data_IF_351105517996
#
_entry.id   IF_351105517996
#
_cell.length_a   1.000
_cell.length_b   1.000
_cell.length_c   1.000
_cell.angle_alpha   90.00
_cell.angle_beta   90.00
_cell.angle_gamma   90.00
#
_symmetry.space_group_name_H-M   'P 1'
#
loop_
_entity.id
_entity.type
_entity.pdbx_description
1 polymer ?
#
# COMPACT_ATOMS: atom_id res chain seq x y z
N UNK A 1 14.25 21.86 -24.96
CA UNK A 1 14.83 20.50 -24.74
C UNK A 1 15.53 20.01 -23.65
N UNK A 2 15.02 20.52 -22.59
CA UNK A 2 15.74 20.81 -21.23
C UNK A 2 14.81 19.53 -20.21
N UNK A 3 13.94 18.78 -20.56
CA UNK A 3 13.39 17.59 -19.56
C UNK A 3 14.24 16.04 -19.40
N UNK A 4 15.05 16.15 -20.31
CA UNK A 4 15.14 14.60 -20.02
C UNK A 4 16.21 14.24 -18.93
N UNK A 5 17.11 15.10 -18.50
CA UNK A 5 18.41 15.15 -17.52
C UNK A 5 17.92 15.35 -16.37
N UNK A 6 17.25 16.05 -15.75
CA UNK A 6 16.16 16.31 -14.49
C UNK A 6 15.41 14.54 -14.15
N UNK A 7 14.20 13.90 -15.02
CA UNK A 7 14.44 12.36 -14.79
C UNK A 7 15.49 11.84 -14.87
N UNK A 8 16.54 11.82 -15.40
CA UNK A 8 17.09 10.75 -14.90
C UNK A 8 18.03 10.72 -13.54
N UNK A 9 17.74 12.02 -12.96
CA UNK A 9 18.49 11.95 -11.38
C UNK A 9 17.59 11.30 -10.38
N UNK A 10 18.09 9.78 -10.52
CA UNK A 10 18.26 9.10 -9.53
C UNK A 10 18.16 9.05 -8.09
N UNK A 11 18.04 10.86 -7.52
CA UNK A 11 18.85 11.43 -6.33
C UNK A 11 17.68 11.14 -5.49
N UNK A 12 16.15 10.49 -6.03
CA UNK A 12 15.19 10.55 -5.37
C UNK A 12 14.65 9.19 -5.06
N UNK A 13 15.34 8.45 -5.77
CA UNK A 13 14.91 6.60 -6.02
C UNK A 13 15.15 5.79 -4.52
N UNK A 14 16.17 6.07 -4.12
CA UNK A 14 16.44 5.58 -2.76
C UNK A 14 15.87 5.79 -1.68
N UNK A 15 15.25 7.24 -1.51
CA UNK A 15 14.91 7.59 -0.77
C UNK A 15 13.59 6.80 -0.99
N UNK A 16 12.57 7.30 -1.80
CA UNK A 16 11.35 6.70 -2.55
C UNK A 16 11.51 5.28 -2.29
N UNK A 17 12.49 4.67 -2.50
CA UNK A 17 12.04 2.67 -2.52
C UNK A 17 12.11 2.32 -0.67
N UNK A 18 12.62 3.51 -0.44
CA UNK A 18 12.46 3.53 1.65
C UNK A 18 10.97 3.48 2.06
N UNK A 19 10.58 4.86 1.18
CA UNK A 19 9.28 5.42 1.54
C UNK A 19 8.00 4.93 1.48
N UNK A 20 8.11 4.15 0.58
CA UNK A 20 7.17 3.09 -0.50
C UNK A 20 7.38 1.80 0.55
N UNK A 21 8.48 0.97 1.11
CA UNK A 21 8.75 -0.11 2.11
C UNK A 21 7.55 0.22 3.34
N UNK A 22 8.26 1.42 3.93
CA UNK A 22 7.76 1.71 4.92
C UNK A 22 6.23 2.73 5.04
N UNK A 23 5.56 2.89 4.17
CA UNK A 23 4.23 2.66 3.91
C UNK A 23 3.31 1.53 3.48
N UNK A 24 3.88 0.51 2.43
CA UNK A 24 3.58 -0.73 2.60
C UNK A 24 3.38 -1.64 4.14
N UNK A 25 4.88 -1.30 4.76
CA UNK A 25 4.92 -2.74 6.04
C UNK A 25 3.71 -1.48 7.58
N UNK A 26 3.40 -0.45 6.94
CA UNK A 26 2.54 0.23 7.81
C UNK A 26 1.42 -0.14 7.67
N UNK A 27 0.51 0.11 6.56
CA UNK A 27 -0.26 -0.27 5.62
C UNK A 27 -0.88 -1.61 6.28
N UNK A 28 0.05 -2.82 5.87
CA UNK A 28 -0.71 -3.62 5.79
C UNK A 28 -0.27 -4.28 7.75
N UNK A 29 0.00 -3.53 8.53
CA UNK A 29 -0.07 -4.03 9.57
C UNK A 29 -1.43 -3.38 10.78
N UNK A 30 -1.27 -2.05 9.76
CA UNK A 30 -3.01 -1.57 10.14
C UNK A 30 -4.52 -2.52 9.37
N UNK A 31 -4.19 -2.56 8.43
CA UNK A 31 -5.13 -3.21 7.69
C UNK A 31 -5.35 -4.71 8.75
N UNK A 32 -4.36 -4.72 8.96
CA UNK A 32 -4.25 -6.77 9.49
C UNK A 32 -5.00 -6.21 11.29
N UNK A 33 -4.33 -5.33 11.63
CA UNK A 33 -4.85 -4.22 13.30
C UNK A 33 -6.19 -4.61 12.96
N UNK A 34 -6.86 -3.65 12.30
CA UNK A 34 -8.32 -3.39 12.08
C UNK A 34 -9.18 -4.46 12.06
N UNK A 35 -8.70 -5.08 10.83
CA UNK A 35 -9.87 -6.32 10.02
C UNK A 35 -10.13 -7.33 11.27
N UNK A 36 -8.89 -7.52 12.59
CA UNK A 36 -8.72 -8.17 13.82
C UNK A 36 -9.57 -7.85 14.55
N UNK A 37 -9.52 -6.41 14.96
CA UNK A 37 -10.47 -5.68 16.06
C UNK A 37 -11.85 -6.02 15.31
N UNK A 38 -12.51 -5.95 14.30
CA UNK A 38 -13.84 -5.94 13.54
C UNK A 38 -14.31 -7.52 13.49
N UNK A 39 -13.67 -8.19 13.16
CA UNK A 39 -13.87 -9.57 13.04
C UNK A 39 -13.13 -10.88 13.78
N UNK A 40 -12.74 -10.35 14.75
CA UNK A 40 -11.68 -11.14 15.56
C UNK A 40 -10.91 -12.27 14.73
N UNK A 41 -10.90 -13.55 15.27
CA UNK A 41 -9.89 -14.79 14.65
C UNK A 41 -10.30 -14.99 13.13
N UNK A 42 -11.56 -15.16 13.10
CA UNK A 42 -12.38 -15.06 11.12
C UNK A 42 -11.66 -13.89 10.29
N UNK A 43 -10.90 -12.47 11.21
CA UNK A 43 -10.60 -11.62 9.92
C UNK A 43 -9.90 -12.23 8.46
N UNK A 44 -9.46 -13.16 8.80
CA UNK A 44 -8.48 -13.80 7.03
C UNK A 44 -9.58 -13.71 6.26
N UNK A 45 -10.84 -14.22 6.78
CA UNK A 45 -11.69 -15.29 5.72
C UNK A 45 -12.92 -14.32 5.48
N UNK A 46 -13.55 -13.21 6.40
CA UNK A 46 -14.66 -12.48 6.71
C UNK A 46 -14.64 -11.30 6.35
N UNK A 47 -13.07 -10.97 6.53
CA UNK A 47 -12.66 -9.24 6.61
C UNK A 47 -12.05 -9.24 4.92
N UNK A 48 -11.54 -10.18 3.94
CA UNK A 48 -11.57 -10.11 2.68
C UNK A 48 -11.90 -9.84 1.81
N UNK A 49 -11.98 -9.52 0.39
CA UNK A 49 -13.15 -9.90 -0.33
C UNK A 49 -12.59 -11.30 -1.48
N UNK A 50 -13.60 -12.07 -1.70
CA UNK A 50 -13.44 -13.33 -1.98
C UNK A 50 -12.28 -13.86 -2.89
N UNK A 51 -11.88 -12.26 -3.93
CA UNK A 51 -10.96 -11.87 -4.85
C UNK A 51 -9.66 -11.88 -4.41
N UNK A 52 -9.52 -11.18 -3.11
CA UNK A 52 -8.06 -10.92 -2.68
C UNK A 52 -7.68 -12.56 -2.04
N UNK A 53 -8.85 -12.92 -0.95
CA UNK A 53 -8.29 -13.80 -0.59
C UNK A 53 -7.80 -15.49 -1.35
N UNK A 54 -8.67 -15.44 -2.70
CA UNK A 54 -7.97 -16.27 -3.69
C UNK A 54 -6.76 -16.09 -3.82
N UNK A 55 -6.47 -14.68 -4.62
CA UNK A 55 -5.10 -14.23 -4.89
C UNK A 55 -4.10 -14.57 -4.09
N UNK A 56 -4.06 -14.10 -2.61
CA UNK A 56 -3.40 -14.65 -1.36
C UNK A 56 -2.94 -15.68 -1.59
N UNK A 57 -3.45 -16.94 -1.41
CA UNK A 57 -3.62 -18.14 -1.15
C UNK A 57 -2.74 -18.37 -2.61
N UNK A 58 -2.93 -18.20 -3.73
CA UNK A 58 -2.57 -18.25 -4.84
C UNK A 58 -0.80 -17.68 -5.13
N UNK A 59 -0.41 -16.64 -4.59
CA UNK A 59 0.98 -16.29 -4.47
C UNK A 59 1.75 -16.91 -3.76
N UNK A 60 0.44 -17.42 -2.34
CA UNK A 60 1.64 -17.75 -1.34
C UNK A 60 2.07 -19.32 -1.99
N UNK A 61 1.13 -19.82 -2.59
CA UNK A 61 1.56 -21.49 -2.99
C UNK A 61 2.66 -21.09 -4.27
N UNK A 62 2.52 -20.52 -4.86
CA UNK A 62 3.62 -20.32 -6.04
C UNK A 62 4.76 -19.38 -5.54
N UNK A 63 4.78 -18.83 -4.46
CA UNK A 63 6.34 -18.95 -3.85
C UNK A 63 6.45 -20.00 -2.95
N UNK A 64 6.07 -20.72 -2.53
CA UNK A 64 6.09 -21.38 -1.17
C UNK A 64 6.68 -22.53 -2.53
N UNK A 65 6.47 -23.20 -3.63
CA UNK A 65 6.50 -23.89 -4.55
C UNK A 65 8.27 -24.75 -4.30
N UNK A 66 8.87 -23.36 -4.45
CA UNK A 66 10.44 -23.87 -4.34
C UNK A 66 10.76 -23.69 -2.83
N UNK A 67 10.40 -23.52 -2.01
CA UNK A 67 10.75 -23.54 -0.90
C UNK A 67 10.95 -24.69 0.03
N UNK A 68 12.12 -24.49 1.11
CA UNK A 68 12.13 -25.52 1.74
C UNK A 68 11.53 -25.21 3.19
N UNK A 69 11.25 -26.70 3.77
CA UNK A 69 10.24 -26.53 5.31
C UNK A 69 10.68 -25.34 6.18
N UNK A 70 10.32 -24.43 6.63
CA UNK A 70 10.49 -23.76 7.52
C UNK A 70 10.83 -21.89 7.16
N UNK A 71 10.76 -21.64 5.61
CA UNK A 71 10.95 -20.51 4.97
C UNK A 71 9.72 -20.15 4.38
N UNK A 72 8.42 -21.16 4.29
CA UNK A 72 7.61 -20.85 4.14
C UNK A 72 6.36 -18.85 4.19
N UNK A 73 6.07 -18.44 3.37
CA UNK A 73 5.55 -17.41 3.07
C UNK A 73 4.34 -17.42 3.82
N UNK A 74 3.27 -17.07 4.32
CA UNK A 74 2.04 -16.38 4.54
C UNK A 74 1.27 -16.17 3.45
N UNK A 75 0.01 -16.17 3.13
CA UNK A 75 -0.73 -16.05 2.57
C UNK A 75 -1.14 -14.22 2.55
N UNK A 76 -1.05 -13.75 3.33
CA UNK A 76 -0.97 -12.48 4.10
C UNK A 76 0.44 -11.65 3.76
N UNK A 77 1.48 -12.48 4.00
CA UNK A 77 2.96 -11.72 3.39
C UNK A 77 3.08 -11.70 1.87
N UNK A 78 1.78 -12.20 0.97
CA UNK A 78 2.22 -12.05 -0.38
C UNK A 78 1.31 -10.59 -0.97
N UNK A 79 0.96 -9.53 -0.28
CA UNK A 79 -0.19 -9.06 -0.12
C UNK A 79 0.82 -7.77 -0.96
N UNK A 80 0.30 -6.60 -1.95
CA UNK A 80 1.03 -5.42 -1.80
C UNK A 80 -0.49 -4.38 -1.79
N UNK A 81 -0.34 -3.36 -1.89
CA UNK A 81 -0.83 -1.57 -2.22
C UNK A 81 -2.20 -2.15 -3.01
N UNK A 82 -2.25 -2.56 -3.88
CA UNK A 82 -3.79 -3.26 -4.75
C UNK A 82 -4.41 -4.01 -3.85
N UNK A 83 -3.67 -5.17 -3.30
CA UNK A 83 -4.77 -5.75 -2.72
C UNK A 83 -5.15 -4.87 -1.09
N UNK A 84 -4.42 -4.44 -0.76
CA UNK A 84 -5.13 -3.65 0.55
C UNK A 84 -5.79 -2.73 0.35
N UNK A 85 -5.78 -1.72 -1.02
CA UNK A 85 -7.09 -0.99 -1.25
C UNK A 85 -8.38 -1.56 -1.29
N UNK A 86 -8.49 -3.11 -1.97
CA UNK A 86 -9.40 -3.87 -2.53
C UNK A 86 -10.05 -3.92 -1.18
N UNK A 87 -9.55 -4.20 -0.08
CA UNK A 87 -9.45 -4.70 1.43
C UNK A 87 -10.13 -3.26 2.12
N UNK A 88 -9.52 -2.17 1.67
CA UNK A 88 -10.18 -1.15 2.62
C UNK A 88 -11.77 -0.49 1.44
N UNK A 89 -11.68 -0.37 0.47
CA UNK A 89 -13.08 -0.48 -0.02
C UNK A 89 -13.89 -1.62 0.29
N UNK A 90 -13.49 -2.21 0.32
CA UNK A 90 -14.82 -3.57 0.55
C UNK A 90 -15.39 -3.60 2.10
N UNK A 91 -14.44 -3.02 3.04
CA UNK A 91 -14.69 -2.66 4.74
C UNK A 91 -14.67 -0.85 4.82
N UNK A 92 -14.84 -0.01 3.76
CA UNK A 92 -14.73 0.98 4.22
C UNK A 92 -15.61 2.06 5.15
N UNK A 93 -16.97 1.90 5.40
CA UNK A 93 -17.72 2.70 6.01
C UNK A 93 -17.33 2.16 7.75
N UNK A 94 -17.27 1.26 7.51
CA UNK A 94 -16.71 1.11 9.46
C UNK A 94 -15.70 0.89 10.13
N UNK A 95 -14.36 0.70 8.80
CA UNK A 95 -13.61 0.36 9.46
C UNK A 95 -12.29 0.85 9.03
N UNK A 96 -12.17 1.68 7.96
CA UNK A 96 -10.95 2.58 6.78
C UNK A 96 -11.96 4.36 6.41
N UNK A 97 -12.60 4.16 6.27
CA UNK A 97 -13.14 5.53 6.09
C UNK A 97 -12.20 7.01 7.05
N UNK A 98 -12.89 6.99 8.31
CA UNK A 98 -11.84 7.85 9.40
C UNK A 98 -10.68 8.03 9.15
N UNK A 99 -9.57 7.02 8.80
CA UNK A 99 -8.28 6.93 9.26
C UNK A 99 -7.71 6.47 7.50
N UNK A 100 -8.21 6.63 6.36
CA UNK A 100 -7.53 6.06 4.82
C UNK A 100 -8.48 7.59 4.07
N UNK A 101 -9.28 8.55 4.70
CA UNK A 101 -9.51 9.04 3.90
C UNK A 101 -8.54 10.71 4.48
N UNK A 102 -7.52 11.22 3.20
CA UNK A 102 -6.62 11.92 3.20
C UNK A 102 -7.04 13.37 3.85
N UNK A 103 -6.72 14.63 5.45
CA UNK A 103 -7.51 15.12 5.63
C UNK A 103 -8.18 16.28 4.68
N UNK A 104 -7.42 16.28 3.73
CA UNK A 104 -7.94 17.76 2.68
C UNK A 104 -9.42 17.39 1.81
N UNK A 105 -9.56 15.82 2.12
CA UNK A 105 -10.98 15.20 1.66
C UNK A 105 -12.16 14.74 2.70
N UNK A 106 -12.01 14.98 4.36
CA UNK A 106 -12.85 14.83 5.30
C UNK A 106 -13.70 15.71 5.11
N UNK A 107 -13.42 16.79 4.37
CA UNK A 107 -14.67 18.35 4.18
C UNK A 107 -15.45 17.77 2.88
N UNK A 108 -14.98 16.90 1.83
CA UNK A 108 -15.57 16.54 0.59
C UNK A 108 -16.43 15.32 0.50
N UNK A 109 -17.74 16.03 -0.14
CA UNK A 109 -18.66 14.49 -0.62
C UNK A 109 -17.83 14.30 -1.53
N UNK A 110 -17.91 12.63 -1.32
CA UNK A 110 -17.06 12.19 -2.57
C UNK A 110 -18.10 10.46 -2.44
N UNK A 111 -17.17 9.86 -3.34
CA UNK A 111 -17.14 8.33 -3.46
C UNK A 111 -15.60 7.43 -2.60
N UNK A 112 -16.07 6.34 -1.90
CA UNK A 112 -14.94 5.60 -1.58
C UNK A 112 -13.74 5.75 -2.44
N UNK A 113 -14.48 5.52 -3.22
CA UNK A 113 -13.39 5.43 -4.62
C UNK A 113 -12.68 6.45 -5.02
N UNK A 114 -12.99 7.83 -5.01
CA UNK A 114 -12.07 8.80 -5.12
C UNK A 114 -11.15 9.06 -4.32
N UNK A 115 -11.94 8.59 -2.49
CA UNK A 115 -11.04 9.01 -1.21
C UNK A 115 -10.06 7.72 -1.06
N UNK A 116 -9.68 7.15 -1.97
CA UNK A 116 -8.23 6.09 -1.75
C UNK A 116 -7.61 6.40 -3.26
N UNK A 117 -7.73 7.12 -4.11
CA UNK A 117 -7.15 7.14 -4.98
C UNK A 117 -5.46 7.43 -4.54
N UNK A 118 -5.32 7.74 -3.38
CA UNK A 118 -3.73 8.07 -3.53
C UNK A 118 -3.17 6.47 -3.15
N UNK A 119 -3.89 5.40 -3.05
CA UNK A 119 -3.48 4.07 -3.13
C UNK A 119 -3.46 3.60 -4.14
N UNK A 120 -3.59 3.53 -4.85
CA UNK A 120 -3.67 3.45 -6.56
C UNK A 120 -2.45 4.25 -7.23
N UNK A 121 -2.33 5.50 -6.25
CA UNK A 121 -0.93 5.83 -6.73
C UNK A 121 0.24 5.91 -6.52
N UNK A 122 0.31 5.18 -5.50
CA UNK A 122 1.46 4.42 -4.51
C UNK A 122 1.77 3.34 -5.34
N UNK A 123 0.53 2.22 -5.48
CA UNK A 123 0.74 1.16 -6.76
C UNK A 123 1.42 1.13 -7.50
N UNK A 124 0.98 2.26 -8.60
CA UNK A 124 1.48 3.20 -9.64
C UNK A 124 2.92 3.22 -9.56
N UNK A 125 3.43 4.03 -8.54
CA UNK A 125 4.54 4.31 -8.18
C UNK A 125 5.67 2.99 -7.96
N UNK A 126 4.87 1.97 -7.56
CA UNK A 126 5.73 0.96 -6.23
C UNK A 126 5.99 0.44 -7.53
N UNK A 127 5.03 -0.01 -8.53
CA UNK A 127 5.96 -1.13 -10.22
C UNK A 127 6.33 -0.06 -11.33
N UNK A 128 6.21 0.99 -11.32
CA UNK A 128 7.30 2.04 -12.15
C UNK A 128 8.69 2.08 -11.12
N UNK A 129 8.86 1.89 -10.43
CA UNK A 129 10.43 2.14 -9.36
C UNK A 129 10.16 0.61 -9.47
N UNK A 130 10.07 -0.22 -9.72
CA UNK A 130 10.67 -1.78 -9.70
C UNK A 130 11.32 -1.99 -10.98
N UNK A 131 11.27 -1.23 -12.20
CA UNK A 131 11.46 -1.83 -13.36
C UNK A 131 12.44 -0.46 -13.94
N UNK A 132 13.17 0.31 -13.47
CA UNK A 132 14.57 1.07 -13.70
C UNK A 132 14.00 2.20 -14.32
N UNK A 133 12.86 2.99 -13.51
CA UNK A 133 12.33 4.15 -13.56
C UNK A 133 12.75 4.84 -12.45
N UNK A 134 13.23 6.27 -12.88
CA UNK A 134 13.62 6.96 -12.02
C UNK A 134 12.06 8.09 -11.11
N UNK A 135 12.02 8.18 -10.25
CA UNK A 135 11.09 8.85 -8.99
C UNK A 135 11.19 10.36 -9.42
N UNK A 136 9.82 10.95 -10.58
CA UNK A 136 10.04 12.26 -10.64
C UNK A 136 9.86 13.08 -9.42
N UNK A 137 9.98 14.51 -8.91
CA UNK A 137 10.33 15.11 -8.17
C UNK A 137 8.19 15.22 -7.58
N UNK A 138 7.81 15.35 -8.51
CA UNK A 138 5.81 15.18 -8.23
C UNK A 138 5.40 13.83 -7.29
N UNK A 139 6.27 12.79 -7.59
CA UNK A 139 5.69 11.83 -7.02
C UNK A 139 6.93 11.43 -5.78
N UNK A 140 8.14 11.97 -5.20
CA UNK A 140 8.79 12.12 -4.67
C UNK A 140 7.94 12.70 -3.61
N UNK A 141 7.30 14.16 -3.72
CA UNK A 141 6.67 15.46 -3.06
C UNK A 141 5.32 14.50 -2.45
N UNK A 142 4.88 13.43 -3.32
CA UNK A 142 3.80 12.71 -2.92
C UNK A 142 3.73 11.60 -2.22
N UNK A 143 4.74 11.30 -2.10
CA UNK A 143 5.33 9.58 -1.42
C UNK A 143 5.58 10.65 0.30
N UNK A 144 6.39 12.08 0.33
CA UNK A 144 6.58 12.49 1.44
C UNK A 144 5.34 12.61 2.21
N UNK A 145 4.05 13.43 1.06
CA UNK A 145 2.85 13.76 2.07
C UNK A 145 1.93 12.56 2.08
N UNK A 146 2.05 11.57 1.90
CA UNK A 146 1.25 10.50 2.70
C UNK A 146 2.16 9.94 3.47
N UNK A 147 3.33 9.75 3.64
CA UNK A 147 4.07 9.23 4.58
C UNK A 147 4.09 10.08 6.00
N UNK A 148 4.46 11.56 5.76
CA UNK A 148 3.81 12.27 6.83
C UNK A 148 2.40 12.54 7.12
N UNK A 149 1.40 12.13 6.70
CA UNK A 149 0.55 11.89 6.94
C UNK A 149 -0.13 10.57 8.04
N UNK A 150 0.43 9.23 7.28
CA UNK A 150 0.34 7.92 7.67
C UNK A 150 1.49 7.64 8.95
N UNK A 151 2.36 8.36 8.60
CA UNK A 151 3.34 7.94 9.93
C UNK A 151 4.43 9.06 10.23
N UNK A 152 3.67 10.46 10.92
CA UNK A 152 4.17 11.21 11.49
C UNK A 152 5.34 11.66 12.33
N UNK A 153 5.47 10.28 12.91
CA UNK A 153 6.73 10.33 13.89
C UNK A 153 7.78 9.52 13.27
N UNK A 154 7.89 9.00 11.62
CA UNK A 154 9.14 8.41 11.30
C UNK A 154 9.76 9.47 10.18
N UNK A 155 10.58 10.43 10.53
CA UNK A 155 11.34 11.28 10.50
C UNK A 155 12.57 10.52 9.41
N UNK A 156 12.91 10.18 8.41
CA UNK A 156 14.14 10.31 7.68
C UNK A 156 14.81 11.47 7.86
N UNK A 157 15.21 11.84 8.57
CA UNK A 157 16.57 13.15 8.97
C UNK A 157 17.95 12.47 8.66
#
# INVERSE_FOLDING_TARGET
MMKYWEDNDMRYNEISYRMIRDLELYIKGDCKKKLKAQFGDDWFKKGLPKKVYSEANTLAIEKNYEKMAGEEVEPWDCLNFIHYREIVLNNWQNVFEKDYTLPEDKKRSGKKADKTKWMEKLSRIRNENFHVYSVTEDEFKFLEKIQMWLLPNNSYK
#
